data_IF_018189942326
#
_entry.id   IF_018189942326
#
_cell.length_a   1.000
_cell.length_b   1.000
_cell.length_c   1.000
_cell.angle_alpha   90.00
_cell.angle_beta   90.00
_cell.angle_gamma   90.00
#
_symmetry.space_group_name_H-M   'P 1'
#
loop_
_entity.id
_entity.type
_entity.pdbx_description
1 polymer ?
#
# COMPACT_ATOMS: atom_id res chain seq x y z
N UNK A 1 -1.57 5.98 33.56
CA UNK A 1 -2.62 6.43 32.52
C UNK A 1 -1.71 7.78 31.88
N UNK A 2 -1.28 8.45 31.28
CA UNK A 2 -0.39 8.96 30.97
C UNK A 2 -0.73 9.84 29.49
N UNK A 3 -0.54 11.07 29.73
CA UNK A 3 -0.79 12.47 28.96
C UNK A 3 -1.24 11.67 27.26
N UNK A 4 -0.14 10.76 27.25
CA UNK A 4 0.32 10.18 25.47
C UNK A 4 -0.65 9.07 25.50
N UNK A 5 -0.77 7.98 26.79
CA UNK A 5 -1.78 7.30 26.17
C UNK A 5 -3.18 7.43 26.51
N UNK A 6 -3.48 8.61 27.06
CA UNK A 6 -5.05 9.33 26.45
C UNK A 6 -5.16 9.64 25.72
N UNK A 7 -4.14 10.15 24.72
CA UNK A 7 -4.58 11.21 23.13
C UNK A 7 -4.11 9.89 22.35
N UNK A 8 -3.59 9.12 22.75
CA UNK A 8 -3.07 7.86 21.46
C UNK A 8 -4.73 6.75 21.98
N UNK A 9 -5.04 6.59 22.83
CA UNK A 9 -6.66 5.76 22.79
C UNK A 9 -7.51 6.51 22.24
N UNK A 10 -7.81 8.25 22.28
CA UNK A 10 -8.51 8.92 21.57
C UNK A 10 -8.36 8.95 19.94
N UNK A 11 -7.01 8.95 19.81
CA UNK A 11 -7.04 8.45 18.02
C UNK A 11 -7.53 7.20 17.67
N UNK A 12 -6.78 6.43 18.56
CA UNK A 12 -7.20 5.35 18.13
C UNK A 12 -8.72 4.79 17.77
N UNK A 13 -10.06 5.45 18.87
CA UNK A 13 -11.41 5.34 18.74
C UNK A 13 -11.64 6.22 17.97
N UNK A 14 -11.10 7.30 17.51
CA UNK A 14 -11.32 7.92 16.05
C UNK A 14 -11.31 7.28 14.51
N UNK A 15 -10.24 6.69 14.92
CA UNK A 15 -10.18 5.66 13.54
C UNK A 15 -10.87 4.61 13.57
N UNK A 16 -11.46 4.11 14.30
CA UNK A 16 -12.65 2.85 14.44
C UNK A 16 -13.51 2.92 13.81
N UNK A 17 -13.66 4.58 14.61
CA UNK A 17 -15.03 5.15 13.78
C UNK A 17 -14.91 5.44 12.47
N UNK A 18 -13.92 6.22 12.13
CA UNK A 18 -13.81 6.48 10.95
C UNK A 18 -13.93 5.33 10.28
N UNK A 19 -13.73 4.30 10.00
CA UNK A 19 -13.01 2.84 9.51
C UNK A 19 -14.59 2.46 9.32
N UNK A 20 -15.46 2.47 10.24
CA UNK A 20 -16.96 1.97 10.60
C UNK A 20 -17.84 3.26 9.41
N UNK A 21 -17.39 4.12 9.04
CA UNK A 21 -17.81 5.03 8.60
C UNK A 21 -17.10 4.97 7.24
N UNK A 22 -16.11 4.63 6.89
CA UNK A 22 -15.55 4.62 5.75
C UNK A 22 -16.23 2.68 5.10
N UNK A 23 -16.52 2.00 5.87
CA UNK A 23 -17.43 0.73 5.44
C UNK A 23 -18.68 1.17 4.73
N UNK A 24 -19.54 2.05 5.38
CA UNK A 24 -20.82 2.69 4.90
C UNK A 24 -21.06 3.48 3.83
N UNK A 25 -19.90 3.95 3.40
CA UNK A 25 -20.12 4.42 1.92
C UNK A 25 -19.70 3.42 0.83
N UNK A 26 -19.63 1.75 1.32
CA UNK A 26 -19.74 0.87 0.01
C UNK A 26 -18.27 0.72 -1.14
N UNK A 27 -17.11 1.66 -0.53
CA UNK A 27 -16.11 1.56 -1.75
C UNK A 27 -16.00 0.52 -2.20
N UNK A 28 -15.47 0.76 -3.54
CA UNK A 28 -15.06 -0.57 -4.27
C UNK A 28 -13.31 0.06 -4.45
N UNK A 29 -12.61 -1.07 -4.55
CA UNK A 29 -10.93 -0.87 -4.97
C UNK A 29 -11.06 -1.73 -5.98
N UNK A 30 -9.80 -0.67 -6.91
CA UNK A 30 -8.67 -2.03 -7.72
C UNK A 30 -7.34 -1.72 -7.45
N UNK A 31 -6.66 -3.14 -7.84
CA UNK A 31 -4.93 -3.34 -6.91
C UNK A 31 -4.19 -3.81 -8.63
N UNK A 32 -3.39 -2.59 -8.99
CA UNK A 32 -2.51 -3.41 -9.35
C UNK A 32 -1.67 -3.89 -9.01
N UNK A 33 -0.79 -4.96 -9.62
CA UNK A 33 0.15 -5.85 -9.23
C UNK A 33 -0.23 -6.40 -7.86
N UNK A 34 -0.84 -6.96 -7.86
CA UNK A 34 -1.35 -7.80 -6.46
C UNK A 34 -0.50 -9.51 -6.15
N UNK A 35 0.06 -9.63 -7.87
CA UNK A 35 1.13 -10.74 -7.58
C UNK A 35 2.28 -10.49 -6.71
N UNK A 36 2.79 -9.15 -7.04
CA UNK A 36 4.03 -9.08 -5.96
C UNK A 36 4.03 -9.25 -4.50
N UNK A 37 5.21 -8.92 -3.70
CA UNK A 37 5.39 -9.25 -2.25
C UNK A 37 4.02 -8.33 -1.91
N UNK A 38 4.71 -6.53 -2.01
CA UNK A 38 3.43 -5.92 -1.39
C UNK A 38 2.30 -6.08 -2.06
N UNK A 39 1.79 -6.09 -3.10
CA UNK A 39 0.01 -6.96 -3.44
C UNK A 39 -0.08 -7.97 -2.92
N UNK A 40 0.03 -9.02 -2.42
CA UNK A 40 -0.34 -9.64 -1.81
C UNK A 40 -0.61 -9.81 -0.37
N UNK A 41 0.37 -9.15 -0.13
CA UNK A 41 0.22 -8.80 1.91
C UNK A 41 -0.93 -7.79 1.29
N UNK A 42 -0.82 -6.61 1.09
CA UNK A 42 -2.58 -5.43 0.41
C UNK A 42 -3.82 -6.50 0.54
N UNK A 43 -3.73 -6.98 -0.60
CA UNK A 43 -5.01 -8.00 -0.84
C UNK A 43 -5.50 -9.06 0.23
N UNK A 44 -4.49 -9.17 1.42
CA UNK A 44 -5.00 -10.22 2.41
C UNK A 44 -5.32 -9.19 3.41
N UNK A 45 -4.80 -8.01 3.57
CA UNK A 45 -5.41 -6.75 4.61
C UNK A 45 -6.43 -6.27 4.34
N UNK A 46 -6.51 -5.78 2.95
CA UNK A 46 -8.00 -5.32 2.18
C UNK A 46 -9.16 -6.38 2.63
N UNK A 47 -8.58 -7.81 2.19
CA UNK A 47 -10.01 -8.88 1.93
C UNK A 47 -9.94 -9.25 3.18
N UNK A 48 -9.04 -9.22 4.75
CA UNK A 48 -9.37 -9.65 6.20
C UNK A 48 -10.37 -8.32 6.69
N UNK A 49 -10.00 -7.10 6.81
CA UNK A 49 -10.63 -5.52 6.97
C UNK A 49 -11.74 -5.65 6.29
N UNK A 50 -12.57 -5.60 5.75
CA UNK A 50 -13.72 -5.84 4.51
C UNK A 50 -13.78 -3.87 4.77
N UNK A 51 -12.91 -3.52 4.17
CA UNK A 51 -13.30 -1.46 3.82
C UNK A 51 -13.77 -1.81 2.69
N UNK A 52 -13.29 -2.50 1.92
CA UNK A 52 -14.31 -2.26 0.66
C UNK A 52 -15.12 -3.60 0.32
N UNK A 53 -16.72 -3.33 -0.21
CA UNK A 53 -17.45 -3.63 -0.97
C UNK A 53 -16.84 -5.26 -2.14
N UNK A 54 -15.93 -4.05 -2.82
CA UNK A 54 -16.00 -4.78 -4.28
C UNK A 54 -14.23 -4.51 -4.58
N UNK A 55 -13.70 -5.58 -4.65
CA UNK A 55 -12.05 -5.53 -4.79
C UNK A 55 -11.77 -6.19 -6.68
N UNK A 56 -10.94 -5.34 -7.19
CA UNK A 56 -10.48 -5.79 -8.57
C UNK A 56 -9.01 -5.75 -8.65
N UNK A 57 -8.75 -7.18 -9.30
CA UNK A 57 -7.04 -7.27 -9.23
C UNK A 57 -7.32 -6.79 -10.83
N UNK A 58 -6.13 -6.01 -11.23
CA UNK A 58 -5.98 -5.83 -12.86
C UNK A 58 -4.48 -5.79 -12.82
N UNK A 59 -4.13 -7.29 -13.82
CA UNK A 59 -2.91 -7.34 -13.90
C UNK A 59 -2.99 -8.25 -15.36
N UNK A 60 -1.37 -8.85 -15.76
CA UNK A 60 -1.13 -8.80 -17.19
C UNK A 60 -1.62 -10.81 -17.01
N UNK A 61 -1.97 -11.15 -15.88
CA UNK A 61 -2.12 -12.58 -15.59
C UNK A 61 -3.10 -13.10 -14.40
N UNK A 62 -4.02 -14.02 -14.60
CA UNK A 62 -4.62 -14.78 -13.48
C UNK A 62 -3.87 -14.77 -12.52
N UNK A 63 -4.12 -14.70 -11.41
CA UNK A 63 -3.70 -15.41 -9.85
C UNK A 63 -4.46 -16.21 -9.49
N UNK A 64 -4.03 -17.29 -8.67
CA UNK A 64 -4.73 -18.90 -8.22
C UNK A 64 -4.42 -18.44 -7.07
N UNK A 65 -5.64 -18.22 -6.05
CA UNK A 65 -5.09 -18.31 -4.43
C UNK A 65 -5.81 -19.26 -4.07
N UNK A 66 -5.10 -20.04 -2.96
CA UNK A 66 -5.48 -21.22 -2.20
C UNK A 66 -6.64 -21.14 -1.49
N UNK A 67 -7.03 -19.33 -0.96
CA UNK A 67 -7.81 -19.23 0.80
C UNK A 67 -8.42 -17.88 0.05
N UNK A 68 -8.79 -17.43 -0.82
CA UNK A 68 -8.96 -15.86 -0.97
C UNK A 68 -10.23 -16.07 -2.26
N UNK A 69 -10.61 -17.03 -3.04
CA UNK A 69 -12.14 -16.97 -3.70
C UNK A 69 -13.06 -16.24 -2.67
N UNK A 70 -12.81 -15.42 -1.96
CA UNK A 70 -14.01 -13.99 -1.78
C UNK A 70 -14.76 -13.81 -2.83
N UNK A 71 -16.39 -13.41 -2.34
CA UNK A 71 -17.55 -13.33 -3.27
C UNK A 71 -17.10 -12.20 -4.19
N UNK A 72 -16.40 -11.31 -3.10
CA UNK A 72 -16.13 -9.79 -3.77
C UNK A 72 -14.81 -9.63 -4.28
N UNK A 73 -13.71 -10.46 -4.35
CA UNK A 73 -12.49 -10.44 -5.26
C UNK A 73 -12.84 -10.93 -6.79
N UNK A 74 -12.76 -9.78 -7.80
CA UNK A 74 -12.85 -9.88 -9.37
C UNK A 74 -10.97 -10.10 -9.62
N UNK A 75 -11.06 -10.56 -11.06
CA UNK A 75 -9.87 -10.26 -11.56
C UNK A 75 -10.10 -10.09 -13.33
N UNK A 76 -9.29 -8.60 -13.40
CA UNK A 76 -9.24 -8.24 -14.88
C UNK A 76 -8.01 -8.60 -15.34
N UNK A 77 -7.79 -9.50 -16.44
CA UNK A 77 -6.47 -9.47 -16.84
C UNK A 77 -6.72 -8.72 -18.17
N UNK A 78 -5.43 -8.23 -18.09
CA UNK A 78 -5.42 -6.71 -19.75
C UNK A 78 -3.70 -6.79 -19.85
N UNK A 79 -3.62 -6.42 -21.16
CA UNK A 79 -2.80 -6.30 -22.09
C UNK A 79 -2.29 -4.66 -21.67
N UNK A 80 -1.06 -4.31 -20.81
CA UNK A 80 -0.56 -3.23 -20.55
C UNK A 80 0.10 -2.05 -22.05
N UNK A 81 0.09 -3.10 -22.78
CA UNK A 81 0.84 -2.20 -24.09
C UNK A 81 -0.45 -1.84 -24.93
N UNK A 82 -2.00 -2.51 -24.47
CA UNK A 82 -2.94 -2.20 -25.37
C UNK A 82 -3.75 -1.65 -24.61
N UNK A 83 -3.26 -0.99 -23.55
CA UNK A 83 -4.22 -0.38 -22.14
C UNK A 83 -6.07 0.39 -22.76
N UNK A 84 -5.64 0.83 -23.63
CA UNK A 84 -6.74 1.68 -24.47
C UNK A 84 -8.18 0.84 -24.60
N UNK A 85 -7.78 -0.51 -25.01
CA UNK A 85 -8.57 -1.74 -25.30
C UNK A 85 -9.33 -2.14 -23.94
N UNK A 86 -9.01 -1.85 -22.55
CA UNK A 86 -9.12 -2.15 -21.52
C UNK A 86 -9.16 -1.04 -20.14
N UNK A 87 -9.77 -0.04 -20.96
CA UNK A 87 -10.59 0.96 -20.00
C UNK A 87 -11.45 0.75 -19.53
N UNK A 88 -12.20 0.21 -19.55
CA UNK A 88 -13.29 -0.87 -18.82
C UNK A 88 -12.90 -1.62 -17.77
N UNK A 89 -12.06 -1.83 -17.49
CA UNK A 89 -11.55 -2.57 -16.88
C UNK A 89 -11.40 -1.50 -15.33
N UNK A 90 -11.07 0.08 -15.78
CA UNK A 90 -10.43 0.87 -14.57
C UNK A 90 -12.01 1.21 -14.20
N UNK A 91 -12.91 1.44 -14.88
CA UNK A 91 -14.34 1.95 -14.51
C UNK A 91 -15.10 1.70 -13.37
N UNK A 92 -15.84 2.68 -12.72
CA UNK A 92 -16.45 2.11 -11.26
C UNK A 92 -15.98 1.84 -10.02
N UNK A 93 -14.40 2.24 -10.05
CA UNK A 93 -13.93 2.06 -8.70
C UNK A 93 -13.57 3.71 -7.96
N UNK A 94 -13.68 3.27 -6.95
CA UNK A 94 -13.60 4.69 -5.79
C UNK A 94 -11.96 4.40 -5.45
N UNK A 95 -11.49 3.51 -5.33
CA UNK A 95 -9.92 3.63 -4.81
C UNK A 95 -9.26 2.96 -5.75
N UNK A 96 -7.68 3.37 -6.28
CA UNK A 96 -6.55 2.55 -6.73
C UNK A 96 -5.70 2.48 -5.75
N UNK A 97 -5.09 1.38 -5.98
CA UNK A 97 -3.67 0.46 -5.60
C UNK A 97 -2.49 0.17 -6.77
N UNK A 98 -1.75 0.75 -6.98
CA UNK A 98 -0.43 0.85 -7.26
C UNK A 98 0.60 0.22 -6.87
N UNK A 99 0.91 -1.47 -6.73
CA UNK A 99 2.00 -1.89 -6.42
C UNK A 99 2.88 -2.23 -7.29
N UNK A 100 2.68 -2.22 -9.00
CA UNK A 100 3.69 -2.48 -10.08
C UNK A 100 4.88 -1.89 -9.12
N UNK A 101 5.85 -2.88 -9.81
CA UNK A 101 7.26 -2.71 -9.43
C UNK A 101 8.41 -2.20 -10.59
N UNK A 102 8.83 -1.34 -10.57
CA UNK A 102 9.82 -0.93 -11.63
C UNK A 102 11.23 -0.74 -10.95
N UNK A 103 12.40 -1.37 -11.61
CA UNK A 103 13.66 -0.92 -10.93
C UNK A 103 13.56 0.70 -10.79
N UNK A 104 14.00 1.43 -9.88
CA UNK A 104 14.28 2.60 -9.60
C UNK A 104 15.10 3.37 -11.36
N UNK A 105 15.70 2.62 -11.71
CA UNK A 105 16.65 2.76 -12.53
C UNK A 105 15.63 2.91 -14.19
N UNK A 106 14.60 2.54 -14.12
CA UNK A 106 13.72 2.46 -14.94
C UNK A 106 12.69 3.76 -14.84
N UNK A 107 12.26 3.78 -13.73
CA UNK A 107 11.03 4.53 -13.35
C UNK A 107 11.46 6.17 -13.55
N UNK A 108 12.40 6.39 -13.03
CA UNK A 108 13.02 7.59 -13.09
C UNK A 108 12.91 8.70 -11.24
N UNK A 109 13.42 9.20 -10.89
CA UNK A 109 12.95 10.10 -9.94
C UNK A 109 12.58 11.39 -10.48
N UNK A 110 11.22 11.12 -10.14
CA UNK A 110 10.09 12.36 -10.15
C UNK A 110 9.10 12.19 -11.41
N UNK A 111 9.50 11.34 -12.47
CA UNK A 111 8.29 11.51 -14.06
C UNK A 111 7.36 10.45 -13.56
N UNK A 112 6.94 9.79 -12.60
CA UNK A 112 6.31 9.03 -12.01
C UNK A 112 4.66 10.40 -11.71
N UNK A 113 5.85 10.94 -10.66
CA UNK A 113 4.71 11.95 -10.00
C UNK A 113 4.38 13.14 -10.66
N UNK A 114 4.96 13.55 -11.41
CA UNK A 114 4.59 14.72 -12.66
C UNK A 114 3.62 13.97 -13.87
N UNK A 115 3.68 12.63 -13.80
CA UNK A 115 3.05 11.75 -14.87
C UNK A 115 1.39 11.83 -14.11
N UNK A 116 1.60 11.74 -12.96
CA UNK A 116 0.21 11.31 -12.13
C UNK A 116 -0.48 12.52 -11.48
N UNK A 117 -0.06 13.60 -11.84
CA UNK A 117 -0.64 15.18 -11.76
C UNK A 117 -1.35 15.18 -13.05
N UNK A 118 -0.66 14.99 -14.24
CA UNK A 118 -1.41 15.22 -14.86
C UNK A 118 -2.89 14.42 -15.21
N UNK A 119 -3.29 12.85 -14.47
CA UNK A 119 -4.35 12.52 -14.32
C UNK A 119 -5.12 12.85 -13.60
N UNK A 120 -5.00 14.01 -12.92
CA UNK A 120 -6.37 14.98 -12.39
C UNK A 120 -7.07 14.35 -11.16
N UNK A 121 -6.58 13.78 -10.24
CA UNK A 121 -7.29 12.46 -9.75
C UNK A 121 -7.55 14.00 -7.91
N UNK A 122 -8.67 13.37 -7.68
CA UNK A 122 -9.15 14.05 -6.65
C UNK A 122 -8.25 14.43 -5.40
N UNK A 123 -7.75 13.02 -5.23
CA UNK A 123 -6.87 12.80 -4.29
C UNK A 123 -6.02 11.90 -4.75
N UNK A 124 -4.69 11.71 -4.55
CA UNK A 124 -3.43 10.74 -4.86
C UNK A 124 -2.17 11.01 -3.62
N UNK A 125 -2.21 9.78 -3.40
CA UNK A 125 -1.21 9.71 -2.36
C UNK A 125 0.23 8.83 -2.61
N UNK A 126 1.45 9.38 -2.89
CA UNK A 126 2.88 8.70 -3.13
C UNK A 126 3.22 7.83 -1.44
N UNK A 127 3.53 6.87 -1.66
CA UNK A 127 4.43 6.02 -0.39
C UNK A 127 6.06 6.63 -0.82
N UNK A 128 7.25 6.67 -0.20
CA UNK A 128 8.64 6.56 -0.10
C UNK A 128 9.18 5.37 0.84
N UNK A 129 8.68 4.58 0.88
CA UNK A 129 9.60 3.42 1.86
C UNK A 129 10.82 3.20 1.63
N UNK A 130 11.29 2.62 2.71
CA UNK A 130 12.90 2.82 3.22
C UNK A 130 13.36 1.23 2.36
N UNK A 131 14.12 0.72 2.21
CA UNK A 131 14.00 -1.06 1.94
C UNK A 131 13.02 -1.79 2.01
N UNK A 132 12.30 -2.43 1.45
CA UNK A 132 11.36 -3.16 1.60
C UNK A 132 11.78 -4.37 2.10
N UNK A 133 11.52 -4.95 3.48
CA UNK A 133 11.84 -6.37 3.84
C UNK A 133 10.84 -7.05 3.34
N UNK A 134 11.14 -7.86 2.72
CA UNK A 134 10.66 -9.01 2.06
C UNK A 134 11.55 -10.32 2.19
N UNK A 135 10.57 -11.54 3.21
CA UNK A 135 11.44 -12.74 3.08
C UNK A 135 11.36 -13.11 1.53
N UNK A 136 12.20 -12.42 0.88
CA UNK A 136 12.66 -13.40 -0.69
C UNK A 136 13.48 -14.27 -0.42
N UNK A 137 13.61 -15.25 -1.15
CA UNK A 137 14.57 -16.52 -1.23
C UNK A 137 14.17 -16.04 -3.14
N UNK A 138 15.48 -14.71 -2.92
CA UNK A 138 16.34 -14.09 -4.22
C UNK A 138 17.70 -13.57 -3.55
N UNK A 139 18.63 -14.79 -3.82
CA UNK A 139 19.83 -14.83 -3.62
C UNK A 139 20.17 -13.69 -5.29
N UNK A 140 20.44 -12.42 -4.92
CA UNK A 140 21.02 -11.63 -5.85
C UNK A 140 22.66 -11.18 -4.74
N UNK A 141 23.50 -11.73 -6.01
CA UNK A 141 25.09 -12.26 -4.95
C UNK A 141 25.83 -10.30 -4.63
N UNK A 142 24.82 -9.33 -5.13
CA UNK A 142 25.42 -8.19 -4.32
C UNK A 142 24.87 -7.79 -3.31
N UNK A 143 23.78 -8.15 -3.16
CA UNK A 143 22.72 -8.36 -1.87
C UNK A 143 23.53 -8.93 -0.74
N UNK A 144 23.98 -10.07 -0.49
CA UNK A 144 25.14 -10.90 0.15
C UNK A 144 26.13 -9.98 0.58
N UNK A 145 26.95 -9.12 -0.27
CA UNK A 145 27.99 -8.74 -0.58
C UNK A 145 27.54 -7.19 1.05
N UNK A 146 26.62 -6.56 0.22
CA UNK A 146 26.06 -5.63 0.78
C UNK A 146 25.63 -5.91 2.19
N UNK A 147 25.10 -7.02 2.74
CA UNK A 147 24.26 -7.46 3.98
C UNK A 147 25.60 -7.54 4.59
N UNK A 148 26.73 -7.92 4.33
CA UNK A 148 27.67 -7.77 5.00
C UNK A 148 28.51 -7.09 5.45
N UNK A 149 28.73 -5.65 5.24
CA UNK A 149 29.07 -4.61 5.07
C UNK A 149 28.13 -3.55 5.56
N UNK A 150 26.58 -3.94 5.43
CA UNK A 150 26.17 -2.75 6.09
C UNK A 150 25.50 -3.31 7.08
N UNK A 151 25.11 -4.26 7.60
CA UNK A 151 24.62 -5.14 8.88
C UNK A 151 24.92 -4.18 10.04
N UNK A 152 26.44 -4.25 10.63
CA UNK A 152 26.96 -3.24 11.17
C UNK A 152 26.48 -1.92 11.24
N UNK A 153 25.90 -1.11 10.32
CA UNK A 153 25.60 0.20 10.28
C UNK A 153 23.98 0.04 10.33
N UNK A 154 23.05 -0.59 9.88
CA UNK A 154 21.58 -0.83 10.09
C UNK A 154 21.94 -1.14 11.55
N UNK A 155 22.14 -1.65 12.46
CA UNK A 155 22.46 -1.91 14.10
C UNK A 155 22.14 -0.26 14.71
N UNK A 156 22.34 0.77 14.54
CA UNK A 156 22.68 2.23 14.77
C UNK A 156 21.55 2.93 14.33
N UNK A 157 20.39 2.13 13.31
CA UNK A 157 19.36 3.33 12.96
C UNK A 157 18.45 2.08 12.17
N UNK A 158 18.03 1.43 13.08
CA UNK A 158 17.09 0.07 12.47
C UNK A 158 16.19 0.56 11.14
N UNK A 159 15.17 1.75 12.16
CA UNK A 159 14.28 2.21 11.43
C UNK A 159 14.27 3.53 10.03
N UNK A 160 15.24 3.74 9.89
CA UNK A 160 15.63 5.20 9.07
C UNK A 160 15.76 4.59 7.76
N UNK A 161 16.14 2.95 7.70
CA UNK A 161 16.51 2.12 6.48
C UNK A 161 15.57 1.17 5.99
N UNK A 162 15.17 0.82 6.54
CA UNK A 162 14.13 -0.36 6.22
C UNK A 162 12.49 -0.17 6.54
N UNK A 163 11.91 -0.53 5.66
CA UNK A 163 9.86 -0.81 5.95
C UNK A 163 9.89 -2.06 6.15
N UNK A 164 9.22 -2.40 7.19
CA UNK A 164 8.38 -3.74 6.75
C UNK A 164 6.85 -3.85 5.41
N UNK A 165 7.01 -4.87 5.17
CA UNK A 165 5.21 -4.76 3.85
C UNK A 165 4.14 -4.49 4.61
N UNK A 166 3.99 -5.19 5.74
CA UNK A 166 2.71 -5.23 6.73
C UNK A 166 2.52 -3.42 6.91
N UNK A 167 4.11 -2.81 7.58
CA UNK A 167 4.07 -1.43 8.11
C UNK A 167 3.63 -0.48 6.72
N UNK A 168 4.34 -0.54 5.77
CA UNK A 168 3.56 0.15 4.73
C UNK A 168 2.19 -0.38 4.00
N UNK A 169 1.93 -1.54 4.05
CA UNK A 169 0.23 -2.08 3.61
C UNK A 169 -0.90 -1.00 5.10
N UNK A 170 -0.18 -1.35 6.15
CA UNK A 170 -1.36 -0.86 7.30
C UNK A 170 -1.32 0.47 7.13
N UNK A 171 0.00 1.89 6.47
CA UNK A 171 -0.03 2.88 6.42
C UNK A 171 -1.17 3.48 4.96
N UNK A 172 -0.69 2.83 4.50
CA UNK A 172 -2.23 2.80 3.14
C UNK A 172 -3.67 2.66 3.18
N UNK A 173 -3.48 1.71 4.01
CA UNK A 173 -5.02 1.48 4.47
C UNK A 173 -5.47 2.85 5.94
N UNK A 174 -4.84 2.84 6.30
CA UNK A 174 -5.10 3.94 7.44
C UNK A 174 -4.86 5.52 6.46
N UNK A 175 -4.56 5.70 5.65
CA UNK A 175 -4.75 6.78 4.62
C UNK A 175 -5.79 6.73 3.93
N UNK A 176 -5.99 5.82 3.58
CA UNK A 176 -7.58 6.06 2.81
C UNK A 176 -8.79 5.70 3.36
N UNK A 177 -8.65 5.98 4.56
CA UNK A 177 -9.93 5.83 5.69
C UNK A 177 -10.00 7.31 6.45
N UNK A 178 -8.30 8.08 6.16
CA UNK A 178 -8.19 9.56 6.56
C UNK A 178 -8.86 10.44 5.87
N UNK A 179 -9.87 11.12 6.46
CA UNK A 179 -10.32 12.22 5.23
C UNK A 179 -9.29 13.37 5.05
N UNK A 180 -8.97 13.76 3.77
CA UNK A 180 -7.45 14.69 3.60
C UNK A 180 -8.59 15.42 2.78
N UNK A 181 -7.94 17.10 2.87
CA UNK A 181 -9.01 17.96 2.01
C UNK A 181 -7.39 18.06 0.83
N UNK A 182 -5.90 17.92 1.37
CA UNK A 182 -4.77 17.58 0.12
C UNK A 182 -5.02 16.87 -1.10
N UNK A 183 -5.36 17.22 -2.14
CA UNK A 183 -4.52 16.58 -3.42
C UNK A 183 -3.75 15.83 -3.65
N UNK A 184 -2.76 16.13 -2.72
CA UNK A 184 -1.54 15.36 -3.01
C UNK A 184 -1.03 15.29 -2.11
N UNK A 185 -0.40 13.63 -1.26
CA UNK A 185 0.14 13.70 -0.36
C UNK A 185 1.22 12.53 -0.59
N UNK A 186 2.51 13.04 0.50
CA UNK A 186 3.78 12.29 0.04
C UNK A 186 4.57 12.08 1.39
N UNK A 187 4.27 10.54 1.26
CA UNK A 187 4.48 9.92 2.92
C UNK A 187 6.30 9.45 2.72
N UNK A 188 6.84 9.81 3.46
CA UNK A 188 8.64 9.28 3.74
C UNK A 188 8.65 8.24 4.35
N UNK A 189 9.46 7.32 4.89
CA UNK A 189 9.99 6.32 5.85
C UNK A 189 9.10 6.72 7.36
N UNK A 190 9.23 8.02 7.57
CA UNK A 190 9.09 7.84 8.74
C UNK A 190 7.58 8.14 9.02
N UNK A 191 6.97 8.97 8.26
CA UNK A 191 5.71 9.09 8.05
C UNK A 191 4.99 8.06 7.79
N UNK A 192 5.27 6.91 7.17
CA UNK A 192 4.51 5.35 7.10
C UNK A 192 4.85 4.73 8.34
N UNK A 193 5.72 4.93 8.72
CA UNK A 193 5.63 4.13 10.37
C UNK A 193 4.65 4.39 11.39
N UNK A 194 4.40 6.29 11.63
CA UNK A 194 3.73 6.72 12.38
C UNK A 194 2.01 6.55 11.40
N UNK A 195 2.07 6.46 9.92
CA UNK A 195 0.73 6.03 9.65
C UNK A 195 0.20 4.90 10.11
N UNK A 196 1.07 3.48 10.32
CA UNK A 196 1.22 2.41 10.21
C UNK A 196 0.46 2.26 11.83
N UNK A 197 0.74 3.07 12.99
CA UNK A 197 0.64 2.78 14.08
C UNK A 197 -0.94 3.32 14.69
N UNK A 198 -1.65 4.29 13.63
CA UNK A 198 -3.33 4.65 13.62
C UNK A 198 -3.75 3.28 14.04
N UNK A 199 -4.45 3.26 15.11
CA UNK A 199 -5.49 2.45 15.39
C UNK A 199 -4.73 1.44 16.14
N UNK A 200 -3.94 0.91 16.51
CA UNK A 200 -3.56 0.01 17.27
C UNK A 200 -3.22 0.38 18.53
N UNK A 201 -3.71 -0.26 19.51
CA UNK A 201 -3.73 -0.25 20.52
C UNK A 201 -2.39 -0.41 21.37
N UNK A 202 -1.28 0.18 21.96
CA UNK A 202 -0.44 -0.33 22.66
C UNK A 202 -0.25 -1.50 23.43
N UNK A 203 -0.52 -2.66 23.19
CA UNK A 203 -0.29 -3.78 24.30
C UNK A 203 0.63 -3.86 25.09
#
# INVERSE_FOLDING_TARGET
>A
MDFTGFIFSSMSQDLNNLREMFKALNKSCFILGASGETGKVLLREIVQSRIFTKVTLIGRRKLTFEDAARENVSQEVVDFEKLDEYASAFQGHDVGFCCLGTTKAKAGEGQVEAAIEELNFDRYSIFRPGVLMCDRQESRPMEWMARKLLVPVASLFPTAITTPVLVLVKAMLNNVILPSENKMELFHNKHIHELSKLGETET
#
